data_IF_157696225583
#
_entry.id   IF_157696225583
#
_cell.length_a   1.000
_cell.length_b   1.000
_cell.length_c   1.000
_cell.angle_alpha   90.00
_cell.angle_beta   90.00
_cell.angle_gamma   90.00
#
_symmetry.space_group_name_H-M   'P 1'
#
loop_
_entity.id
_entity.type
_entity.pdbx_description
1 polymer ?
#
# COMPACT_ATOMS: atom_id res chain seq x y z
N UNK A 1 -34.19 -12.63 43.90
CA UNK A 1 -32.77 -11.81 43.68
C UNK A 1 -32.43 -13.04 42.82
N UNK A 2 -32.44 -13.20 41.71
CA UNK A 2 -32.57 -11.55 40.23
C UNK A 2 -31.47 -11.97 39.66
N UNK A 3 -30.88 -12.89 38.86
CA UNK A 3 -29.99 -12.82 37.97
C UNK A 3 -30.33 -12.14 36.39
N UNK A 4 -29.75 -11.32 36.50
CA UNK A 4 -29.67 -10.11 35.42
C UNK A 4 -29.57 -10.90 33.92
N UNK A 5 -30.74 -10.90 32.68
CA UNK A 5 -30.27 -11.26 31.54
C UNK A 5 -29.41 -10.83 30.92
N UNK A 6 -28.34 -10.77 29.93
CA UNK A 6 -27.53 -10.32 29.15
C UNK A 6 -27.76 -9.57 28.12
N UNK A 7 -27.60 -8.36 27.55
CA UNK A 7 -28.02 -7.98 26.25
C UNK A 7 -27.93 -8.85 25.21
N UNK A 8 -28.80 -8.66 24.09
CA UNK A 8 -28.91 -9.37 23.15
C UNK A 8 -28.67 -8.20 21.83
N UNK A 9 -27.36 -8.30 21.78
CA UNK A 9 -26.15 -7.74 20.95
C UNK A 9 -25.19 -8.52 20.67
N UNK A 10 -25.23 -9.28 20.30
CA UNK A 10 -23.84 -10.24 20.12
C UNK A 10 -24.25 -11.08 18.54
N UNK A 11 -24.91 -10.46 17.89
CA UNK A 11 -25.73 -11.27 16.73
C UNK A 11 -25.47 -10.44 15.45
N UNK A 12 -24.57 -9.75 15.36
CA UNK A 12 -24.01 -9.48 13.95
C UNK A 12 -22.43 -8.58 14.16
N UNK A 13 -22.21 -10.07 14.29
CA UNK A 13 -20.49 -10.02 13.87
C UNK A 13 -19.94 -11.10 12.93
N UNK A 14 -19.52 -10.54 11.08
CA UNK A 14 -19.01 -11.44 10.18
C UNK A 14 -17.96 -12.39 10.95
N UNK A 15 -18.37 -13.49 10.88
CA UNK A 15 -16.91 -14.63 10.98
C UNK A 15 -15.94 -14.92 10.44
N UNK A 16 -15.36 -13.75 10.32
CA UNK A 16 -14.25 -13.12 9.55
C UNK A 16 -12.68 -12.77 10.49
N UNK A 17 -13.08 -12.65 11.70
CA UNK A 17 -12.13 -12.13 12.67
C UNK A 17 -11.48 -13.21 13.72
N UNK A 18 -11.19 -14.44 13.47
CA UNK A 18 -10.87 -15.51 14.45
C UNK A 18 -9.66 -16.22 13.55
N UNK A 19 -9.45 -16.27 12.33
CA UNK A 19 -8.10 -16.65 11.74
C UNK A 19 -6.69 -15.43 11.15
N UNK A 20 -6.90 -14.84 11.64
CA UNK A 20 -5.17 -14.14 11.33
C UNK A 20 -4.31 -14.22 12.94
N UNK A 21 -4.16 -14.92 13.25
CA UNK A 21 -2.69 -15.36 14.44
C UNK A 21 -2.21 -16.18 13.85
N UNK A 22 -0.70 -16.70 13.81
CA UNK A 22 0.17 -17.18 13.10
C UNK A 22 -0.05 -17.11 11.29
N UNK A 23 0.35 -15.85 11.28
CA UNK A 23 1.84 -15.82 9.27
C UNK A 23 3.17 -15.92 10.20
N UNK A 24 4.03 -17.11 9.57
CA UNK A 24 5.41 -17.18 10.08
C UNK A 24 5.73 -15.65 9.70
N UNK A 25 6.78 -15.18 10.45
CA UNK A 25 7.89 -14.06 10.44
C UNK A 25 8.27 -13.73 9.37
N UNK A 26 7.90 -12.72 8.26
CA UNK A 26 8.69 -12.17 7.20
C UNK A 26 9.89 -12.62 7.52
N UNK A 27 11.08 -13.44 6.21
CA UNK A 27 12.24 -13.07 6.28
C UNK A 27 12.60 -11.97 5.96
N UNK A 28 13.74 -11.81 6.60
CA UNK A 28 14.65 -10.28 7.06
C UNK A 28 14.80 -10.30 5.72
N UNK A 29 13.84 -8.90 5.38
CA UNK A 29 14.27 -7.78 3.83
C UNK A 29 15.63 -7.02 4.10
N UNK A 30 16.29 -7.70 3.40
CA UNK A 30 17.86 -7.39 3.34
C UNK A 30 17.93 -5.78 3.06
N UNK A 31 17.88 -5.16 3.80
CA UNK A 31 18.17 -3.63 3.80
C UNK A 31 18.99 -3.29 2.45
N UNK A 32 17.97 -2.96 1.69
CA UNK A 32 18.18 -2.69 0.28
C UNK A 32 18.17 -0.94 0.58
N UNK A 33 19.71 -0.08 0.55
CA UNK A 33 19.74 1.28 0.56
C UNK A 33 18.84 1.83 0.10
N UNK A 34 17.22 2.56 0.61
CA UNK A 34 15.91 2.47 -0.42
C UNK A 34 15.04 3.55 0.00
N UNK A 35 15.90 4.47 0.96
CA UNK A 35 14.77 5.58 1.77
C UNK A 35 14.46 6.68 0.29
N UNK A 36 14.88 6.49 -0.78
CA UNK A 36 14.36 7.65 -1.77
C UNK A 36 13.87 6.72 -2.91
N UNK A 37 13.32 5.26 -2.77
CA UNK A 37 12.17 5.13 -3.24
C UNK A 37 11.02 5.03 -2.76
N UNK A 38 9.80 4.69 -3.70
CA UNK A 38 8.41 4.95 -3.35
C UNK A 38 7.91 3.16 -2.78
N UNK A 39 7.15 3.15 -1.91
CA UNK A 39 7.07 2.08 -1.33
C UNK A 39 6.36 1.16 -1.83
N UNK A 40 5.49 1.25 -3.32
CA UNK A 40 4.69 0.44 -4.25
C UNK A 40 6.28 0.06 -5.12
N UNK A 41 7.27 0.99 -5.57
CA UNK A 41 8.51 0.35 -5.98
C UNK A 41 9.35 -0.70 -5.79
N UNK A 42 9.48 -0.73 -4.02
CA UNK A 42 10.32 -1.28 -3.05
C UNK A 42 9.75 -2.71 -2.83
N UNK A 43 8.14 -2.13 -3.00
CA UNK A 43 7.67 -4.09 -3.28
C UNK A 43 7.40 -4.49 -4.86
N UNK A 44 7.98 -4.01 -5.74
CA UNK A 44 7.96 -4.87 -7.30
C UNK A 44 9.45 -5.41 -6.97
N UNK A 45 10.03 -4.37 -7.01
CA UNK A 45 11.70 -5.18 -6.49
C UNK A 45 12.24 -6.11 -5.83
N UNK A 46 11.30 -6.28 -4.53
CA UNK A 46 11.33 -7.42 -3.72
C UNK A 46 10.58 -8.68 -4.14
N UNK A 47 9.78 -8.69 -5.21
CA UNK A 47 9.27 -9.49 -5.97
C UNK A 47 9.75 -9.41 -7.18
N UNK A 48 11.09 -9.26 -7.67
CA UNK A 48 11.56 -9.65 -8.69
C UNK A 48 11.89 -8.99 -9.93
N UNK A 49 10.57 -7.75 -9.74
CA UNK A 49 10.37 -7.07 -10.77
C UNK A 49 11.69 -6.22 -11.30
N UNK A 50 12.60 -6.00 -12.38
CA UNK A 50 13.42 -4.99 -13.24
C UNK A 50 12.79 -3.28 -13.07
N UNK A 51 14.01 -2.56 -12.74
CA UNK A 51 13.43 -1.26 -12.72
C UNK A 51 12.39 -0.42 -13.61
N UNK A 52 13.02 -0.84 -15.35
CA UNK A 52 12.10 -0.68 -16.12
C UNK A 52 10.83 -1.21 -16.24
N UNK A 53 10.27 -2.20 -16.15
CA UNK A 53 9.20 -2.84 -16.01
C UNK A 53 8.38 -2.20 -14.61
N UNK A 54 8.89 -1.50 -13.84
CA UNK A 54 7.87 -0.62 -12.87
C UNK A 54 8.26 0.96 -13.35
N UNK A 55 8.90 1.19 -14.06
CA UNK A 55 8.69 2.62 -14.20
C UNK A 55 7.75 2.88 -15.65
N UNK A 56 7.48 1.43 -16.10
CA UNK A 56 6.80 1.45 -17.63
C UNK A 56 5.34 1.38 -16.65
N UNK A 57 5.14 0.77 -15.65
CA UNK A 57 3.74 0.58 -15.22
C UNK A 57 2.90 1.85 -14.62
N UNK A 58 3.91 2.75 -14.08
CA UNK A 58 3.51 4.09 -13.10
C UNK A 58 3.01 4.69 -14.62
N UNK A 59 2.16 5.54 -14.37
CA UNK A 59 1.41 6.91 -14.92
C UNK A 59 2.38 8.19 -14.36
N UNK A 60 2.15 9.01 -15.50
CA UNK A 60 2.59 10.23 -15.12
C UNK A 60 1.75 11.29 -14.33
N UNK A 61 2.29 12.11 -13.54
CA UNK A 61 2.15 12.32 -12.04
C UNK A 61 0.62 13.39 -12.02
N UNK A 62 0.09 13.71 -13.33
CA UNK A 62 -1.07 14.17 -13.36
C UNK A 62 -2.41 12.99 -13.67
N UNK A 63 -2.21 11.87 -13.81
CA UNK A 63 -2.93 10.56 -14.10
C UNK A 63 -3.23 9.82 -12.95
N UNK A 64 -2.04 10.12 -12.01
CA UNK A 64 -1.68 8.60 -10.75
C UNK A 64 -2.98 8.52 -10.10
N UNK A 65 -4.41 9.53 -10.03
CA UNK A 65 -5.16 8.91 -9.22
C UNK A 65 -5.99 7.92 -10.33
N UNK A 66 -6.23 7.81 -11.75
CA UNK A 66 -6.43 6.61 -12.30
C UNK A 66 -5.51 5.76 -12.35
N UNK A 67 -4.31 6.10 -12.27
CA UNK A 67 -3.32 4.69 -12.06
C UNK A 67 -3.69 3.67 -11.04
N UNK A 68 -3.59 4.57 -9.58
CA UNK A 68 -4.12 3.81 -8.08
C UNK A 68 -5.36 2.95 -8.43
N UNK A 69 -6.60 3.52 -8.62
CA UNK A 69 -7.63 2.66 -8.81
C UNK A 69 -7.35 2.03 -10.13
N UNK A 70 -6.05 1.60 -10.78
CA UNK A 70 -6.46 0.12 -11.84
C UNK A 70 -7.29 0.96 -13.10
N UNK A 71 -7.36 2.23 -13.67
CA UNK A 71 -8.01 2.38 -14.53
C UNK A 71 -7.20 2.58 -15.72
N UNK A 72 -5.87 3.32 -15.66
CA UNK A 72 -4.62 3.44 -17.11
C UNK A 72 -3.11 2.66 -16.07
N UNK A 73 -2.75 2.71 -17.04
CA UNK A 73 -1.11 2.36 -17.05
C UNK A 73 -0.26 2.71 -18.08
N UNK A 74 0.72 2.78 -17.57
CA UNK A 74 1.66 4.11 -18.63
C UNK A 74 1.45 4.56 -19.11
N UNK A 75 0.45 5.38 -19.09
CA UNK A 75 0.36 6.77 -19.54
C UNK A 75 0.96 8.02 -18.87
N UNK A 76 2.03 8.55 -19.66
CA UNK A 76 2.70 9.59 -19.39
C UNK A 76 3.63 9.44 -18.61
N UNK A 77 4.38 8.30 -18.67
CA UNK A 77 5.27 8.07 -17.47
C UNK A 77 6.34 8.09 -18.29
N UNK A 78 7.69 7.58 -17.92
CA UNK A 78 8.24 7.82 -16.38
C UNK A 78 8.34 8.56 -15.67
N UNK A 79 8.13 8.13 -14.50
CA UNK A 79 8.19 9.10 -13.18
C UNK A 79 9.59 9.37 -12.62
N UNK A 80 10.45 10.49 -12.53
CA UNK A 80 11.66 10.63 -12.41
C UNK A 80 12.07 10.15 -11.18
N UNK A 81 12.96 9.79 -10.54
CA UNK A 81 13.61 9.11 -9.23
C UNK A 81 12.87 10.45 -8.48
N UNK A 82 13.50 11.60 -8.37
CA UNK A 82 13.11 12.98 -7.60
C UNK A 82 11.93 13.01 -7.25
N UNK A 83 11.12 12.78 -7.97
CA UNK A 83 9.60 12.58 -7.81
C UNK A 83 9.45 11.71 -6.50
N UNK A 84 9.58 10.31 -6.41
CA UNK A 84 9.22 10.12 -5.34
C UNK A 84 10.04 9.94 -3.99
N UNK A 85 10.98 10.58 -4.55
CA UNK A 85 11.48 11.28 -3.09
C UNK A 85 10.84 12.38 -2.16
N UNK A 86 10.67 13.44 -3.06
CA UNK A 86 9.30 14.34 -2.93
C UNK A 86 8.01 14.41 -2.50
N UNK A 87 7.82 13.01 -3.00
CA UNK A 87 6.48 12.67 -2.63
C UNK A 87 6.49 12.47 -0.52
N UNK A 88 7.75 11.20 -0.95
CA UNK A 88 7.65 10.36 0.46
C UNK A 88 8.07 11.53 1.53
N UNK A 89 8.66 12.46 1.37
CA UNK A 89 8.92 13.78 2.17
C UNK A 89 7.98 14.34 2.36
N UNK A 90 7.03 14.82 1.49
CA UNK A 90 5.52 15.20 1.92
C UNK A 90 4.48 14.49 2.33
N UNK A 91 4.93 13.31 2.17
CA UNK A 91 3.27 12.53 2.88
C UNK A 91 3.83 12.55 4.42
N UNK A 92 5.32 12.08 4.92
CA UNK A 92 5.60 12.59 6.39
C UNK A 92 5.15 13.38 6.73
N UNK A 93 5.08 15.00 6.10
CA UNK A 93 4.80 16.15 6.54
C UNK A 93 3.00 15.90 6.80
N UNK A 94 2.56 15.90 5.83
CA UNK A 94 0.66 15.72 5.97
C UNK A 94 0.68 14.85 6.68
N UNK A 95 1.08 13.74 6.97
CA UNK A 95 0.87 12.48 8.09
C UNK A 95 0.84 13.30 9.64
N UNK A 96 2.40 13.81 9.91
CA UNK A 96 2.51 15.00 10.81
C UNK A 96 1.70 15.23 11.40
N UNK A 97 1.10 16.16 10.39
CA UNK A 97 0.50 17.34 10.47
C UNK A 97 -1.32 17.34 10.76
N UNK A 98 -1.30 15.94 10.21
CA UNK A 98 -2.76 15.89 10.51
C UNK A 98 -2.52 14.52 11.86
N UNK A 99 -1.92 13.80 12.36
CA UNK A 99 -1.79 13.36 13.72
C UNK A 99 -1.58 14.30 14.73
N UNK A 100 -0.86 15.88 14.86
CA UNK A 100 -0.85 16.69 15.42
C UNK A 100 -2.77 17.53 15.59
N UNK A 101 -3.45 17.42 14.64
CA UNK A 101 -4.74 18.10 14.39
C UNK A 101 -5.93 16.63 15.82
N UNK A 102 -5.78 15.37 15.70
CA UNK A 102 -6.09 14.19 15.96
C UNK A 102 -7.02 13.70 14.85
N UNK A 103 -6.34 13.85 13.52
CA UNK A 103 -7.26 13.33 12.46
C UNK A 103 -6.59 11.81 12.44
N UNK A 104 -7.17 11.28 11.66
CA UNK A 104 -6.69 9.68 11.60
C UNK A 104 -6.69 9.59 9.89
N UNK A 105 -5.62 9.59 9.28
CA UNK A 105 -5.24 9.81 7.87
C UNK A 105 -5.90 8.53 7.13
N UNK A 106 -6.73 8.17 6.48
CA UNK A 106 -6.81 6.92 5.42
C UNK A 106 -5.69 6.71 4.80
N UNK A 107 -5.12 5.66 4.67
CA UNK A 107 -3.90 5.20 4.29
C UNK A 107 -4.35 4.01 2.76
N UNK A 108 -3.49 4.43 1.99
CA UNK A 108 -4.00 3.23 0.77
C UNK A 108 -3.37 1.99 1.07
N UNK A 109 -4.44 0.45 0.59
CA UNK A 109 -3.71 -0.20 0.54
C UNK A 109 -3.94 -1.44 -0.61
N UNK A 110 -3.66 -2.34 -0.80
CA UNK A 110 -3.28 -2.98 -2.21
C UNK A 110 -4.63 -4.02 -2.34
N UNK A 111 -5.11 -3.61 -3.52
CA UNK A 111 -6.19 -3.53 -4.08
C UNK A 111 -6.71 -4.50 -5.11
N UNK A 112 -5.38 -5.80 -5.34
CA UNK A 112 -5.36 -6.51 -6.36
C UNK A 112 -4.91 -6.10 -7.63
N UNK A 113 -4.26 -5.34 -8.20
CA UNK A 113 -4.28 -4.29 -9.50
C UNK A 113 -2.65 -4.77 -9.65
N UNK A 114 -1.81 -5.92 -10.27
CA UNK A 114 0.01 -5.96 -10.31
C UNK A 114 -0.13 -5.32 -12.00
N UNK A 115 1.11 -5.61 -11.85
CA UNK A 115 2.12 -5.31 -13.26
C UNK A 115 1.81 -6.55 -13.98
N UNK A 116 1.28 -6.34 -15.19
CA UNK A 116 1.64 -7.65 -16.50
C UNK A 116 2.69 -8.63 -15.98
N UNK A 117 4.16 -7.76 -15.75
CA UNK A 117 5.39 -8.21 -15.31
C UNK A 117 5.52 -9.61 -14.23
N UNK A 118 5.12 -9.34 -13.48
CA UNK A 118 4.27 -10.28 -12.20
C UNK A 118 3.98 -11.51 -12.52
N UNK A 119 3.20 -11.27 -13.91
CA UNK A 119 2.60 -12.75 -14.55
C UNK A 119 3.70 -13.52 -15.29
N UNK A 120 4.56 -12.75 -16.07
CA UNK A 120 5.60 -13.52 -16.34
C UNK A 120 7.22 -14.20 -15.94
N UNK A 121 6.82 -14.07 -14.28
CA UNK A 121 8.03 -14.37 -13.23
C UNK A 121 7.52 -15.49 -12.42
N UNK A 122 6.50 -15.90 -12.94
CA UNK A 122 5.63 -16.68 -11.94
C UNK A 122 5.24 -17.96 -12.87
#
# INVERSE_FOLDING_TARGET
RGAAPLPARLLWLPRCLVRLSAAPAAAPARRAGGADRGHAQQVYLALGLTQAEINEFFTGPAFLAWGRMGNLHSWDGPLPPSWHIKQLYLQHRVLDRMRSFGMTPVLPAFAGHVPEAVTSGY
#
